data_IF_775663049197
#
_entry.id   IF_775663049197
#
_cell.length_a   1.000
_cell.length_b   1.000
_cell.length_c   1.000
_cell.angle_alpha   90.00
_cell.angle_beta   90.00
_cell.angle_gamma   90.00
#
_symmetry.space_group_name_H-M   'P 1'
#
loop_
_entity.id
_entity.type
_entity.pdbx_description
1 polymer ?
#
# COMPACT_ATOMS: atom_id res chain seq x y z
N UNK A 1 2.61 18.07 -30.24
CA UNK A 1 3.25 17.49 -29.57
C UNK A 1 2.69 17.26 -28.16
N UNK A 2 2.04 16.66 -27.50
CA UNK A 2 1.21 16.34 -26.34
C UNK A 2 1.01 14.87 -25.71
N UNK A 3 2.53 15.01 -25.11
CA UNK A 3 2.76 13.90 -24.35
C UNK A 3 3.70 14.32 -22.98
N UNK A 4 3.52 15.15 -21.93
CA UNK A 4 3.94 15.46 -20.85
C UNK A 4 2.42 15.51 -19.90
N UNK A 5 1.33 15.52 -19.73
CA UNK A 5 0.88 15.15 -18.91
C UNK A 5 0.40 14.12 -17.88
N UNK A 6 1.02 12.77 -18.72
CA UNK A 6 0.52 11.21 -18.13
C UNK A 6 1.65 10.92 -17.13
N UNK A 7 2.53 11.39 -16.98
CA UNK A 7 3.85 10.32 -16.24
C UNK A 7 3.80 11.25 -15.28
N UNK A 8 3.53 12.28 -14.77
CA UNK A 8 3.27 13.61 -13.48
C UNK A 8 2.40 13.01 -12.73
N UNK A 9 0.63 12.47 -13.65
CA UNK A 9 -0.05 12.05 -12.79
C UNK A 9 0.07 10.60 -11.78
N UNK A 10 0.65 9.77 -12.88
CA UNK A 10 1.06 8.04 -12.59
C UNK A 10 2.52 7.99 -11.69
N UNK A 11 2.96 9.14 -11.46
CA UNK A 11 4.41 9.14 -10.70
C UNK A 11 3.24 9.74 -9.71
N UNK A 12 2.35 10.57 -9.57
CA UNK A 12 1.45 10.94 -8.24
C UNK A 12 1.12 9.85 -7.62
N UNK A 13 0.38 8.84 -8.42
CA UNK A 13 -0.45 7.84 -8.05
C UNK A 13 0.50 6.75 -7.24
N UNK A 14 1.63 6.90 -7.76
CA UNK A 14 2.38 5.85 -7.40
C UNK A 14 3.05 6.24 -6.05
N UNK A 15 3.40 7.56 -5.65
CA UNK A 15 3.43 8.06 -4.60
C UNK A 15 2.62 7.96 -3.03
N UNK A 16 1.17 8.38 -3.90
CA UNK A 16 0.20 8.02 -3.08
C UNK A 16 -0.13 6.72 -2.52
N UNK A 17 0.41 5.54 -3.09
CA UNK A 17 0.05 4.37 -3.06
C UNK A 17 1.12 3.56 -2.03
N UNK A 18 2.41 4.37 -2.55
CA UNK A 18 3.83 3.53 -1.82
C UNK A 18 3.37 4.48 -0.29
N UNK A 19 2.92 5.96 0.13
CA UNK A 19 2.41 6.11 1.04
C UNK A 19 1.02 5.48 2.07
N UNK A 20 0.25 5.15 1.04
CA UNK A 20 -0.92 4.08 2.07
C UNK A 20 0.00 2.58 2.29
N UNK A 21 0.58 1.98 1.89
CA UNK A 21 1.49 1.08 2.28
C UNK A 21 2.22 1.11 3.38
N UNK A 22 3.06 2.14 3.43
CA UNK A 22 4.00 2.90 4.84
C UNK A 22 2.94 2.37 5.88
N UNK A 23 1.71 3.53 5.67
CA UNK A 23 0.78 3.89 6.99
C UNK A 23 -0.02 2.19 7.27
N UNK A 24 -0.04 1.46 6.23
CA UNK A 24 -0.89 0.12 6.79
C UNK A 24 0.00 -1.01 7.72
N UNK A 25 1.75 -0.98 7.17
CA UNK A 25 2.93 -1.17 7.81
C UNK A 25 2.61 -0.97 9.22
N UNK A 26 2.42 0.56 9.13
CA UNK A 26 2.98 1.30 10.54
C UNK A 26 1.89 0.62 11.46
N UNK A 27 0.55 0.72 11.22
CA UNK A 27 -0.59 0.57 11.78
C UNK A 27 -0.35 -1.30 12.37
N UNK A 28 -0.40 -1.88 11.09
CA UNK A 28 -0.35 -3.45 11.62
C UNK A 28 0.37 -3.86 12.57
N UNK A 29 1.69 -3.05 12.25
CA UNK A 29 2.60 -3.40 13.72
C UNK A 29 2.34 -2.56 15.23
N UNK A 30 2.00 -1.66 15.09
CA UNK A 30 1.39 -1.20 16.31
C UNK A 30 0.09 -1.90 16.98
N UNK A 31 -0.68 -2.33 16.24
CA UNK A 31 -1.51 -3.45 16.49
C UNK A 31 -1.47 -4.81 16.89
N UNK A 32 -0.53 -5.31 16.27
CA UNK A 32 0.20 -6.13 16.76
C UNK A 32 0.76 -6.63 18.22
N UNK A 33 1.09 -5.18 18.26
CA UNK A 33 1.95 -4.90 19.32
C UNK A 33 0.85 -4.90 20.63
N UNK A 34 -0.33 -4.04 20.07
CA UNK A 34 -0.90 -3.58 20.99
C UNK A 34 -1.78 -5.15 21.81
N UNK A 35 -2.11 -5.59 21.12
CA UNK A 35 -2.90 -7.05 20.58
C UNK A 35 -2.40 -8.30 21.09
N UNK A 36 -0.96 -8.33 21.30
CA UNK A 36 0.10 -9.26 21.70
C UNK A 36 0.05 -10.36 20.43
N UNK A 37 -0.93 -10.25 19.16
CA UNK A 37 -1.03 -11.49 18.33
C UNK A 37 -1.17 -10.77 17.01
N UNK A 38 -0.50 -11.52 16.36
CA UNK A 38 -0.54 -11.34 15.06
C UNK A 38 -1.85 -11.86 13.99
N UNK A 39 -2.15 -12.68 14.84
CA UNK A 39 -3.45 -13.36 14.23
C UNK A 39 -4.57 -12.85 14.99
N UNK A 40 -4.49 -11.94 15.72
CA UNK A 40 -5.79 -10.91 15.83
C UNK A 40 -6.56 -10.79 14.81
N UNK A 41 -7.75 -10.74 14.67
CA UNK A 41 -8.46 -10.37 13.10
C UNK A 41 -8.54 -8.91 12.73
N UNK A 42 -8.42 -8.23 13.66
CA UNK A 42 -8.08 -6.68 13.25
C UNK A 42 -6.62 -6.32 12.47
N UNK A 43 -5.62 -7.49 13.07
CA UNK A 43 -4.22 -7.60 12.48
C UNK A 43 -4.60 -8.24 10.80
N UNK A 44 -4.89 -9.53 10.74
CA UNK A 44 -5.21 -9.62 9.66
C UNK A 44 -6.05 -9.10 8.65
N UNK A 45 -7.02 -8.21 9.00
CA UNK A 45 -8.27 -7.30 8.09
C UNK A 45 -7.16 -6.35 7.34
N UNK A 46 -6.00 -5.80 8.40
CA UNK A 46 -4.72 -5.22 7.72
C UNK A 46 -4.33 -5.26 7.20
N UNK A 47 -3.78 -6.85 7.48
CA UNK A 47 -2.91 -7.10 6.28
C UNK A 47 -3.63 -7.87 5.05
N UNK A 48 -3.97 -8.26 4.75
CA UNK A 48 -5.25 -8.28 3.71
C UNK A 48 -5.30 -7.04 3.01
N UNK A 49 -5.47 -6.04 3.79
CA UNK A 49 -5.89 -4.54 2.77
C UNK A 49 -4.05 -4.00 2.41
N UNK A 50 -3.05 -4.29 3.11
CA UNK A 50 -1.78 -4.61 2.40
C UNK A 50 -1.30 -5.21 1.83
N UNK A 51 -1.38 -6.39 1.30
CA UNK A 51 -1.30 -7.62 0.28
C UNK A 51 -2.46 -6.78 -0.65
N UNK A 52 -3.41 -6.28 -0.49
CA UNK A 52 -3.93 -5.69 -1.39
C UNK A 52 -3.52 -4.71 -2.40
N UNK A 53 -2.65 -3.56 -1.34
CA UNK A 53 -1.75 -2.81 -1.94
C UNK A 53 -0.90 -2.92 -2.49
N UNK A 54 -0.35 -4.07 -1.93
CA UNK A 54 1.27 -4.58 -2.61
C UNK A 54 0.91 -4.95 -4.30
N UNK A 55 0.12 -5.94 -3.88
CA UNK A 55 -0.19 -6.40 -5.83
C UNK A 55 -1.20 -5.47 -6.60
N UNK A 56 -1.39 -4.24 -6.29
CA UNK A 56 -1.59 -2.84 -6.99
C UNK A 56 -0.44 -2.44 -7.39
N UNK A 57 0.67 -2.32 -6.29
CA UNK A 57 1.93 -1.28 -7.00
C UNK A 57 2.62 -2.54 -7.83
N UNK A 58 2.43 -3.66 -7.39
CA UNK A 58 3.60 -4.79 -8.41
C UNK A 58 3.10 -4.97 -9.71
N UNK A 59 1.82 -4.62 -9.42
CA UNK A 59 0.96 -4.16 -11.15
C UNK A 59 1.27 -3.60 -11.84
N UNK A 60 1.46 -1.93 -11.37
CA UNK A 60 1.19 -0.76 -12.02
C UNK A 60 3.08 -0.67 -12.56
N UNK A 61 3.83 -1.50 -11.20
CA UNK A 61 5.05 -1.24 -11.83
C UNK A 61 5.52 -2.46 -12.85
N UNK A 62 5.15 -3.39 -12.78
CA UNK A 62 5.49 -4.50 -13.98
C UNK A 62 4.84 -4.00 -15.45
N UNK A 63 3.56 -2.81 -15.10
CA UNK A 63 3.04 -2.67 -16.30
C UNK A 63 4.13 -1.60 -17.28
N UNK A 64 5.02 -0.60 -16.36
CA UNK A 64 5.46 0.00 -17.35
C UNK A 64 6.57 -0.38 -17.83
#
# INVERSE_FOLDING_TARGET
>A
MCIEHNDSKLTSQLEALQKEIALLRENMYKLAREKKNFSHPDVVEISQQLDAKLNLHQRVFRSY
#
